data_IF_811026728753
#
_entry.id   IF_811026728753
#
_cell.length_a   1.000
_cell.length_b   1.000
_cell.length_c   1.000
_cell.angle_alpha   90.00
_cell.angle_beta   90.00
_cell.angle_gamma   90.00
#
_symmetry.space_group_name_H-M   'P 1'
#
loop_
_entity.id
_entity.type
_entity.pdbx_description
1 polymer ?
#
# COMPACT_ATOMS: atom_id res chain seq x y z
N UNK A 1 2.51 -4.29 -40.77
CA UNK A 1 2.47 -4.45 -39.22
C UNK A 1 2.45 -5.69 -38.25
N UNK A 2 3.75 -5.71 -37.77
CA UNK A 2 4.09 -6.83 -37.35
C UNK A 2 2.84 -6.89 -35.60
N UNK A 3 2.59 -8.10 -36.22
CA UNK A 3 1.85 -8.71 -35.06
C UNK A 3 2.76 -8.88 -33.94
N UNK A 4 2.72 -8.13 -32.78
CA UNK A 4 3.74 -8.24 -31.94
C UNK A 4 2.54 -9.76 -31.03
N UNK A 5 3.28 -11.13 -30.66
CA UNK A 5 3.00 -11.99 -30.79
C UNK A 5 2.98 -11.80 -28.72
N UNK A 6 1.86 -12.34 -28.38
CA UNK A 6 1.44 -11.70 -27.01
C UNK A 6 2.18 -13.42 -26.58
N UNK A 7 3.67 -13.12 -25.32
CA UNK A 7 4.04 -13.95 -24.80
C UNK A 7 4.12 -13.64 -23.32
N UNK A 8 3.36 -15.33 -22.65
CA UNK A 8 3.61 -15.02 -21.05
C UNK A 8 4.24 -16.33 -20.58
N UNK A 9 4.94 -15.29 -19.59
CA UNK A 9 5.87 -16.27 -18.91
C UNK A 9 5.01 -16.51 -17.63
N UNK A 10 5.28 -17.50 -17.09
CA UNK A 10 5.08 -18.90 -15.73
C UNK A 10 3.32 -19.10 -16.29
N UNK A 11 2.07 -19.46 -17.33
CA UNK A 11 1.58 -19.62 -17.10
C UNK A 11 0.12 -19.06 -16.72
N UNK A 12 0.47 -17.65 -16.11
CA UNK A 12 -0.90 -17.04 -15.94
C UNK A 12 -0.51 -15.32 -15.72
N UNK A 13 0.40 -14.87 -16.65
CA UNK A 13 0.44 -13.29 -16.59
C UNK A 13 -0.68 -12.78 -17.28
N UNK A 14 -1.11 -11.49 -16.28
CA UNK A 14 -2.08 -10.46 -17.40
C UNK A 14 -1.39 -10.13 -18.31
N UNK A 15 -1.71 -9.71 -19.57
CA UNK A 15 -1.04 -8.92 -20.64
C UNK A 15 -2.28 -7.58 -20.65
N UNK A 16 -1.93 -6.35 -21.46
CA UNK A 16 -2.63 -5.64 -21.70
C UNK A 16 -2.57 -5.96 -23.46
N UNK A 17 -3.88 -5.99 -24.29
CA UNK A 17 -3.60 -6.41 -25.66
C UNK A 17 -3.53 -4.67 -26.15
N UNK A 18 -3.20 -4.83 -27.70
CA UNK A 18 -3.40 -3.50 -28.29
C UNK A 18 -4.42 -2.15 -28.38
N UNK A 19 -5.34 -3.03 -27.14
CA UNK A 19 -6.43 -1.95 -27.08
C UNK A 19 -6.08 -1.22 -25.82
N UNK A 20 -5.13 -1.53 -24.97
CA UNK A 20 -5.33 -1.79 -23.51
C UNK A 20 -5.52 -2.66 -22.21
N UNK A 21 -6.89 -3.46 -22.98
CA UNK A 21 -7.64 -4.41 -22.52
C UNK A 21 -6.45 -5.59 -21.88
N UNK A 22 -7.02 -5.85 -20.39
CA UNK A 22 -6.06 -7.23 -19.62
C UNK A 22 -6.61 -8.05 -19.90
N UNK A 23 -5.41 -9.12 -20.63
CA UNK A 23 -6.04 -10.59 -20.95
C UNK A 23 -5.25 -11.23 -20.37
N UNK A 24 -5.89 -12.72 -20.49
CA UNK A 24 -4.59 -13.41 -19.71
C UNK A 24 -3.94 -14.41 -20.50
N UNK A 25 -2.75 -14.93 -20.66
CA UNK A 25 -2.68 -15.93 -21.39
C UNK A 25 -1.82 -17.16 -20.12
N UNK A 26 -0.78 -18.24 -21.60
CA UNK A 26 -0.61 -19.22 -20.77
C UNK A 26 0.50 -19.90 -22.07
N UNK A 27 2.09 -19.11 -21.37
CA UNK A 27 2.74 -19.96 -22.25
C UNK A 27 4.09 -20.24 -21.31
N UNK A 28 4.72 -21.55 -21.42
CA UNK A 28 5.72 -22.23 -20.62
C UNK A 28 7.16 -22.10 -21.48
N UNK A 29 7.71 -21.57 -20.94
CA UNK A 29 9.25 -21.26 -21.23
C UNK A 29 10.01 -21.78 -20.57
N UNK A 30 11.12 -22.24 -21.34
CA UNK A 30 12.71 -22.29 -20.39
C UNK A 30 13.69 -22.15 -21.37
N UNK A 31 14.69 -21.32 -20.92
CA UNK A 31 14.70 -20.40 -19.68
C UNK A 31 13.45 -20.04 -19.46
N UNK A 32 13.27 -19.33 -18.05
CA UNK A 32 11.98 -18.41 -18.17
C UNK A 32 12.77 -16.89 -18.55
N UNK A 33 11.76 -15.97 -19.33
CA UNK A 33 12.33 -14.73 -19.46
C UNK A 33 11.12 -13.93 -19.36
N UNK A 34 11.47 -13.10 -18.77
CA UNK A 34 9.71 -12.19 -18.16
C UNK A 34 10.30 -10.97 -19.31
N UNK A 35 8.90 -10.92 -20.01
CA UNK A 35 8.90 -9.16 -20.72
C UNK A 35 8.02 -7.92 -20.05
N UNK A 36 8.97 -6.98 -20.07
CA UNK A 36 8.87 -5.89 -19.34
C UNK A 36 7.28 -5.26 -20.03
N UNK A 37 7.42 -5.04 -21.65
CA UNK A 37 6.83 -4.16 -21.94
C UNK A 37 5.05 -4.91 -21.87
N UNK A 38 4.37 -4.32 -21.76
CA UNK A 38 2.79 -4.57 -21.84
C UNK A 38 2.75 -5.40 -20.57
N UNK A 39 3.13 -5.91 -19.95
CA UNK A 39 2.78 -6.55 -18.39
C UNK A 39 2.74 -5.39 -17.08
N UNK A 40 1.99 -6.70 -16.34
CA UNK A 40 1.93 -5.70 -15.11
C UNK A 40 2.88 -5.66 -14.29
N UNK A 41 3.87 -6.79 -14.39
CA UNK A 41 4.87 -6.45 -13.64
C UNK A 41 5.76 -5.51 -14.03
N UNK A 42 5.97 -5.08 -15.63
CA UNK A 42 6.48 -4.05 -16.48
C UNK A 42 5.90 -2.55 -16.05
N UNK A 43 4.66 -2.90 -16.08
CA UNK A 43 4.06 -1.78 -15.54
C UNK A 43 4.54 -0.93 -14.21
N UNK A 44 4.67 -2.03 -12.86
CA UNK A 44 4.80 -1.86 -11.24
C UNK A 44 6.60 -1.20 -11.60
N UNK A 45 7.34 -2.58 -12.50
CA UNK A 45 8.46 -1.91 -12.75
C UNK A 45 9.01 0.02 -12.83
N UNK A 46 8.27 0.28 -13.95
CA UNK A 46 8.77 1.51 -14.53
C UNK A 46 7.81 2.62 -13.10
N UNK A 47 7.05 2.29 -12.68
CA UNK A 47 6.49 2.84 -11.61
C UNK A 47 7.50 3.11 -10.40
N UNK A 48 8.43 1.95 -10.01
CA UNK A 48 9.43 2.34 -8.82
C UNK A 48 10.30 2.41 -9.70
N UNK A 49 10.81 2.53 -10.48
CA UNK A 49 12.26 3.09 -11.20
C UNK A 49 11.67 4.88 -11.11
N UNK A 50 10.72 5.01 -11.07
CA UNK A 50 10.05 6.90 -11.11
C UNK A 50 10.23 7.28 -10.07
N UNK A 51 9.80 6.46 -9.53
CA UNK A 51 9.72 6.48 -7.92
C UNK A 51 10.44 6.82 -7.01
N UNK A 52 12.08 6.22 -7.51
CA UNK A 52 13.23 6.15 -7.19
C UNK A 52 14.23 7.24 -8.12
N UNK A 53 13.55 7.67 -8.78
CA UNK A 53 14.86 8.12 -9.53
C UNK A 53 15.08 9.66 -8.44
N UNK A 54 16.67 9.76 -8.56
CA UNK A 54 17.19 10.95 -7.58
C UNK A 54 16.40 12.62 -8.31
N UNK A 55 16.40 12.73 -9.54
CA UNK A 55 15.96 14.11 -10.04
C UNK A 55 14.40 14.19 -10.04
N UNK A 56 13.69 13.22 -9.84
CA UNK A 56 12.17 13.35 -9.51
C UNK A 56 12.16 14.00 -8.18
N UNK A 57 12.61 13.79 -7.26
CA UNK A 57 12.51 14.44 -5.55
C UNK A 57 12.41 16.25 -5.70
N UNK A 58 12.84 16.57 -6.88
CA UNK A 58 12.57 17.83 -6.90
C UNK A 58 11.60 18.27 -7.34
N UNK A 59 10.59 17.62 -7.60
CA UNK A 59 9.04 17.81 -8.21
C UNK A 59 8.23 17.35 -6.93
N UNK A 60 7.11 18.98 -6.88
CA UNK A 60 6.66 18.54 -5.53
C UNK A 60 5.90 17.31 -5.60
N UNK A 61 5.15 16.74 -6.36
CA UNK A 61 4.11 15.50 -6.52
C UNK A 61 4.79 14.44 -5.95
N UNK A 62 6.27 14.50 -6.23
CA UNK A 62 7.39 13.25 -5.86
C UNK A 62 8.13 13.57 -4.46
N UNK A 63 8.00 14.60 -3.64
CA UNK A 63 8.05 14.63 -2.79
C UNK A 63 8.35 13.53 -1.26
N UNK A 64 7.35 12.80 -1.67
CA UNK A 64 6.94 11.97 -0.63
C UNK A 64 7.51 10.48 -0.93
N UNK A 65 8.80 10.74 -2.06
CA UNK A 65 9.43 9.23 -2.75
C UNK A 65 11.04 10.04 -2.40
N UNK A 66 11.21 11.02 -1.95
CA UNK A 66 12.11 11.60 -1.77
C UNK A 66 13.47 10.44 -0.73
N UNK A 67 14.47 9.60 -1.45
CA UNK A 67 15.45 8.85 -0.52
C UNK A 67 14.76 7.45 -0.25
N UNK A 68 14.01 6.96 -1.63
CA UNK A 68 13.12 6.13 -1.50
C UNK A 68 14.21 5.35 -2.79
N UNK A 69 14.47 3.85 -2.06
CA UNK A 69 15.32 3.10 -3.38
C UNK A 69 14.72 1.57 -3.58
N UNK A 70 15.33 1.67 -4.81
CA UNK A 70 14.95 0.17 -5.13
C UNK A 70 16.25 -1.00 -4.68
N UNK A 71 16.25 -2.09 -4.12
CA UNK A 71 17.09 -3.01 -4.07
C UNK A 71 17.08 -4.02 -5.17
N UNK A 72 15.70 -4.46 -6.02
CA UNK A 72 15.78 -5.69 -6.43
C UNK A 72 16.87 -5.39 -7.78
N UNK A 73 17.39 -6.27 -7.91
CA UNK A 73 18.59 -6.21 -8.64
C UNK A 73 18.29 -5.60 -10.31
N UNK A 74 17.56 -6.79 -10.57
CA UNK A 74 16.65 -6.15 -12.61
C UNK A 74 15.11 -6.47 -12.34
N UNK A 75 14.95 -6.09 -13.46
CA UNK A 75 12.88 -6.31 -13.83
C UNK A 75 12.93 -8.05 -13.74
N UNK A 76 13.62 -8.89 -13.84
CA UNK A 76 13.86 -10.37 -14.03
C UNK A 76 13.81 -11.12 -12.69
N UNK A 77 14.51 -10.53 -11.79
CA UNK A 77 14.39 -10.51 -10.35
C UNK A 77 12.83 -10.47 -9.70
N UNK A 78 12.34 -8.99 -10.20
CA UNK A 78 11.37 -8.29 -9.80
C UNK A 78 10.18 -9.05 -10.31
N UNK A 79 9.96 -9.52 -11.59
CA UNK A 79 9.18 -10.04 -12.40
C UNK A 79 8.87 -11.51 -11.61
N UNK A 80 10.17 -12.02 -11.56
CA UNK A 80 10.02 -13.51 -10.52
C UNK A 80 9.62 -13.29 -9.27
N UNK A 81 9.92 -12.84 -8.65
CA UNK A 81 9.37 -11.96 -7.24
C UNK A 81 8.11 -12.13 -7.08
N UNK A 82 7.20 -10.99 -8.25
CA UNK A 82 6.21 -10.63 -8.26
C UNK A 82 5.23 -11.57 -8.48
N UNK A 83 5.47 -12.88 -9.30
CA UNK A 83 4.86 -13.93 -9.75
C UNK A 83 4.62 -14.64 -8.62
N UNK A 84 5.77 -15.02 -7.69
CA UNK A 84 5.65 -15.35 -6.52
C UNK A 84 4.76 -15.06 -5.00
N UNK A 85 4.28 -13.65 -5.38
CA UNK A 85 3.80 -13.07 -4.26
C UNK A 85 2.08 -13.93 -4.18
N UNK A 86 1.74 -13.64 -3.13
CA UNK A 86 -0.05 -13.51 -2.83
C UNK A 86 -0.32 -12.51 -3.09
N UNK A 87 -1.33 -12.46 -3.68
CA UNK A 87 -2.11 -10.95 -4.23
C UNK A 87 -1.61 -10.63 -5.19
N UNK A 88 -0.36 -10.69 -6.01
CA UNK A 88 -0.30 -10.55 -7.32
C UNK A 88 -1.40 -10.67 -8.54
N UNK A 89 -1.92 -11.81 -8.39
CA UNK A 89 -3.00 -11.72 -9.51
C UNK A 89 -4.56 -11.71 -8.77
N UNK A 90 -4.62 -11.40 -7.58
CA UNK A 90 -5.57 -11.03 -7.07
C UNK A 90 -6.30 -9.59 -7.54
N UNK A 91 -7.42 -9.36 -7.63
CA UNK A 91 -8.29 -8.61 -7.90
C UNK A 91 -9.71 -8.09 -6.85
N UNK A 92 -9.77 -7.01 -6.72
CA UNK A 92 -11.09 -6.15 -6.15
C UNK A 92 -12.37 -6.59 -7.18
N UNK A 93 -13.38 -6.64 -5.75
CA UNK A 93 -14.39 -6.66 -6.98
C UNK A 93 -14.92 -5.63 -7.76
N UNK A 94 -14.22 -4.56 -7.91
CA UNK A 94 -14.50 -3.42 -9.18
C UNK A 94 -13.24 -3.80 -9.96
N UNK A 95 -12.71 -4.53 -10.08
CA UNK A 95 -11.73 -5.47 -11.24
C UNK A 95 -10.15 -4.86 -11.14
N UNK A 96 -9.92 -4.31 -10.10
CA UNK A 96 -9.07 -3.71 -10.00
C UNK A 96 -7.68 -4.52 -9.27
N UNK A 97 -6.60 -5.06 -9.66
CA UNK A 97 -5.48 -5.66 -9.29
C UNK A 97 -5.18 -4.64 -7.81
N UNK A 98 -4.88 -5.54 -7.05
CA UNK A 98 -4.14 -5.25 -5.61
C UNK A 98 -3.32 -4.65 -5.74
N UNK A 99 -2.78 -3.68 -5.49
CA UNK A 99 -1.18 -2.34 -5.38
C UNK A 99 0.19 -2.98 -4.75
N UNK A 100 0.87 -3.02 -5.44
CA UNK A 100 1.79 -3.00 -4.55
C UNK A 100 2.30 -1.95 -3.76
N UNK A 101 2.26 -2.76 -2.34
CA UNK A 101 2.97 -1.77 -0.99
C UNK A 101 4.28 -1.96 -0.21
N UNK A 102 4.76 -1.23 -0.29
CA UNK A 102 6.22 -1.19 0.69
C UNK A 102 6.50 -0.65 2.13
N UNK A 103 5.19 0.05 2.39
CA UNK A 103 5.16 1.13 3.51
C UNK A 103 4.22 -0.12 5.01
N UNK A 104 3.43 -1.08 4.33
CA UNK A 104 2.78 -1.90 5.37
C UNK A 104 3.40 -2.53 6.65
N UNK A 105 4.93 -3.27 6.02
CA UNK A 105 5.48 -4.39 6.54
C UNK A 105 6.45 -3.70 7.16
N UNK A 106 7.03 -2.53 6.55
CA UNK A 106 8.65 -1.83 6.96
C UNK A 106 8.13 -0.34 7.12
N UNK A 107 8.71 0.45 8.06
CA UNK A 107 8.90 1.93 7.97
C UNK A 107 10.40 2.13 6.80
N UNK A 108 10.98 1.27 6.29
CA UNK A 108 11.62 1.10 5.61
C UNK A 108 11.76 1.67 4.08
N UNK A 109 12.45 2.92 3.35
CA UNK A 109 12.09 3.82 2.43
C UNK A 109 12.92 3.18 1.28
N UNK A 110 12.38 1.45 0.89
CA UNK A 110 13.15 0.69 0.15
C UNK A 110 12.15 0.16 -0.30
N UNK A 111 12.08 -0.44 -2.00
CA UNK A 111 11.11 -1.45 -2.77
C UNK A 111 12.01 -2.85 -2.41
N UNK A 112 11.86 -3.97 -1.95
CA UNK A 112 12.45 -4.84 -1.85
C UNK A 112 11.94 -5.86 -1.58
N UNK A 113 12.48 -7.75 -1.75
CA UNK A 113 11.29 -8.65 -1.52
C UNK A 113 10.68 -8.32 -0.20
N UNK A 114 11.63 -7.82 0.82
CA UNK A 114 11.02 -7.67 2.57
C UNK A 114 10.38 -7.34 1.98
N UNK A 115 9.96 -5.83 1.78
CA UNK A 115 9.46 -4.93 2.59
C UNK A 115 7.89 -4.59 1.38
N UNK A 116 7.89 -5.51 0.52
CA UNK A 116 6.90 -5.29 -0.36
C UNK A 116 5.69 -6.61 0.09
N UNK A 117 4.74 -5.98 -0.50
CA UNK A 117 3.78 -6.97 -0.43
C UNK A 117 2.52 -6.64 -1.57
N UNK A 118 1.70 -7.04 -1.76
CA UNK A 118 0.54 -6.99 -2.63
C UNK A 118 -0.93 -6.83 -1.39
N UNK A 119 -1.05 -5.67 -1.94
CA UNK A 119 -2.77 -5.15 -0.41
C UNK A 119 -3.43 -4.72 -1.57
N UNK A 120 -5.21 -4.98 -1.03
CA UNK A 120 -6.16 -4.41 -1.45
C UNK A 120 -6.15 -2.57 -1.52
N UNK A 121 -6.80 -2.10 -2.08
CA UNK A 121 -6.97 -0.68 -1.69
C UNK A 121 -7.57 -0.26 -0.82
N UNK A 122 -8.44 -1.08 -0.16
CA UNK A 122 -9.25 -0.68 0.92
C UNK A 122 -7.99 -0.60 2.20
N UNK A 123 -6.88 -1.96 2.37
CA UNK A 123 -6.08 -1.79 3.33
C UNK A 123 -4.90 -0.40 2.97
N UNK A 124 -4.69 -0.38 2.14
CA UNK A 124 -3.75 0.71 1.52
C UNK A 124 -4.64 2.07 2.05
N UNK A 125 -5.81 2.26 1.77
CA UNK A 125 -6.54 3.46 2.48
C UNK A 125 -6.30 3.37 4.05
N UNK A 126 -6.59 2.79 4.78
CA UNK A 126 -6.54 2.39 5.74
C UNK A 126 -5.31 3.36 6.73
N UNK A 127 -4.03 3.34 5.62
CA UNK A 127 -2.83 3.22 6.38
C UNK A 127 -2.29 4.49 5.68
N UNK A 128 -3.02 5.10 4.79
CA UNK A 128 -2.73 6.46 4.12
C UNK A 128 -2.69 8.05 5.22
N UNK A 129 -1.29 8.68 5.09
CA UNK A 129 -1.72 9.64 6.07
C UNK A 129 -1.54 9.31 7.71
N UNK A 130 -1.13 8.09 7.96
CA UNK A 130 -0.90 7.13 9.14
C UNK A 130 0.61 7.86 9.54
N UNK A 131 0.97 9.47 9.35
CA UNK A 131 2.72 10.01 9.61
C UNK A 131 2.18 11.17 10.10
N UNK A 132 2.49 11.53 11.68
CA UNK A 132 1.75 12.95 11.25
C UNK A 132 2.87 14.39 10.45
N UNK A 133 1.73 15.33 10.04
CA UNK A 133 1.94 16.24 9.50
C UNK A 133 2.41 17.96 9.78
N UNK A 134 1.41 18.03 11.36
CA UNK A 134 1.84 18.89 11.70
C UNK A 134 1.76 18.72 12.88
N UNK A 135 1.52 19.72 14.00
CA UNK A 135 1.50 19.61 15.20
C UNK A 135 1.03 19.04 16.01
N UNK A 136 -0.34 18.66 15.41
CA UNK A 136 -1.50 17.83 15.77
C UNK A 136 -1.24 16.19 15.75
N UNK A 137 -1.47 15.44 16.74
CA UNK A 137 -1.88 13.75 16.82
C UNK A 137 -2.58 13.49 15.51
N UNK A 138 -2.01 12.27 14.94
CA UNK A 138 -2.57 11.39 13.90
C UNK A 138 -4.28 11.65 14.10
N UNK A 139 -4.85 11.95 12.97
CA UNK A 139 -5.89 12.00 12.65
C UNK A 139 -7.18 12.75 13.53
N UNK A 140 -6.55 13.59 13.69
CA UNK A 140 -6.85 15.04 14.77
C UNK A 140 -6.59 16.48 13.68
N UNK A 141 -7.59 17.09 13.40
CA UNK A 141 -7.59 18.55 12.79
C UNK A 141 -8.59 19.32 13.90
N UNK A 142 -8.21 20.61 13.75
CA UNK A 142 -8.45 21.80 14.31
C UNK A 142 -9.86 22.31 13.56
N UNK A 143 -10.64 22.28 13.78
CA UNK A 143 -12.25 22.99 13.41
C UNK A 143 -12.55 24.66 13.49
N UNK A 144 -12.15 25.45 12.84
CA UNK A 144 -12.05 27.03 13.25
C UNK A 144 -13.43 27.34 13.57
N UNK A 145 -14.21 26.54 12.86
CA UNK A 145 -16.07 27.22 12.88
C UNK A 145 -16.14 26.67 14.58
N UNK A 146 -15.88 25.33 15.19
CA UNK A 146 -16.43 25.22 16.46
C UNK A 146 -15.58 25.52 17.71
N UNK A 147 -14.45 25.87 17.30
CA UNK A 147 -13.08 26.18 18.11
C UNK A 147 -12.74 24.63 18.86
N UNK A 148 -13.02 23.68 18.41
CA UNK A 148 -12.69 22.62 18.65
C UNK A 148 -12.02 21.55 17.73
N UNK A 149 -11.58 20.09 18.27
CA UNK A 149 -10.60 19.21 17.70
C UNK A 149 -11.46 18.27 16.84
N UNK A 150 -11.37 17.51 16.03
CA UNK A 150 -12.27 17.07 15.05
C UNK A 150 -11.18 15.88 14.74
N UNK A 151 -11.83 14.69 15.74
CA UNK A 151 -11.43 13.08 14.96
C UNK A 151 -11.92 12.96 13.42
N UNK A 152 -10.64 12.50 12.56
CA UNK A 152 -11.58 11.97 11.48
C UNK A 152 -10.36 10.48 11.07
N UNK A 153 -11.17 9.58 10.40
CA UNK A 153 -10.76 8.52 9.85
C UNK A 153 -10.80 7.89 8.93
N UNK A 154 -9.88 7.24 7.97
CA UNK A 154 -9.88 7.12 6.39
C UNK A 154 -10.59 5.51 6.57
N UNK A 155 -11.15 5.17 4.87
CA UNK A 155 -11.10 4.09 4.95
C UNK A 155 -12.46 3.38 5.60
N UNK A 156 -13.72 4.58 5.94
CA UNK A 156 -14.45 3.57 6.37
C UNK A 156 -15.75 4.75 5.86
N UNK A 157 -17.27 4.54 5.96
CA UNK A 157 -18.24 5.21 5.46
C UNK A 157 -18.42 6.63 6.57
N UNK A 158 -18.44 5.99 7.85
CA UNK A 158 -18.23 7.19 9.03
C UNK A 158 -16.79 7.53 9.00
N UNK A 159 -16.66 8.74 8.41
CA UNK A 159 -15.35 9.77 8.35
C UNK A 159 -15.06 10.21 9.83
N UNK A 160 -16.13 10.56 10.24
CA UNK A 160 -16.08 12.00 11.53
C UNK A 160 -16.14 11.06 12.65
N UNK A 161 -15.65 11.10 13.52
CA UNK A 161 -15.53 10.51 15.09
C UNK A 161 -15.92 11.03 15.90
N UNK A 162 -15.93 12.88 15.75
CA UNK A 162 -16.85 14.12 16.86
C UNK A 162 -15.74 14.81 17.00
N UNK A 163 -16.19 16.01 17.38
CA UNK A 163 -15.40 17.07 18.39
C UNK A 163 -15.47 17.03 19.56
N UNK A 164 -14.07 17.58 20.06
CA UNK A 164 -13.50 17.34 21.00
C UNK A 164 -12.77 18.72 21.56
N UNK A 165 -12.99 18.53 22.86
CA UNK A 165 -12.07 19.86 23.23
C UNK A 165 -10.72 20.05 23.85
N UNK A 166 -10.17 18.52 23.47
CA UNK A 166 -8.71 18.38 23.50
C UNK A 166 -8.20 17.46 22.36
N UNK A 167 -6.88 17.62 21.77
CA UNK A 167 -6.52 17.26 20.80
C UNK A 167 -6.09 15.67 21.25
N UNK A 168 -5.54 15.43 22.26
CA UNK A 168 -5.44 14.36 22.91
C UNK A 168 -6.53 13.41 22.75
N UNK A 169 -7.76 13.90 23.56
CA UNK A 169 -9.06 13.24 23.56
C UNK A 169 -9.27 12.71 21.83
N UNK A 170 -9.68 13.95 21.02
CA UNK A 170 -9.91 13.82 19.33
C UNK A 170 -8.83 12.31 19.08
N UNK A 171 -7.65 12.19 19.83
CA UNK A 171 -6.89 11.35 19.16
C UNK A 171 -7.12 10.36 20.07
N UNK A 172 -7.67 9.90 21.05
CA UNK A 172 -7.73 8.45 21.80
C UNK A 172 -9.19 8.16 20.89
N UNK A 173 -9.84 9.18 20.56
CA UNK A 173 -11.21 8.30 19.49
C UNK A 173 -10.40 8.08 18.47
N UNK A 174 -9.72 8.58 17.53
CA UNK A 174 -8.88 8.49 16.67
C UNK A 174 -8.20 6.62 16.46
N UNK A 175 -7.56 6.48 17.95
CA UNK A 175 -6.95 5.43 18.08
C UNK A 175 -8.05 4.16 18.45
N UNK A 176 -8.81 4.59 19.13
CA UNK A 176 -9.63 3.24 19.39
C UNK A 176 -10.31 2.72 17.91
N UNK A 177 -11.00 3.92 17.29
CA UNK A 177 -11.12 3.43 16.11
C UNK A 177 -10.84 2.48 14.80
N UNK A 178 -9.26 3.47 14.90
CA UNK A 178 -7.88 2.58 14.27
C UNK A 178 -8.03 1.24 14.81
N UNK A 179 -7.99 0.80 15.94
CA UNK A 179 -7.84 -0.05 16.39
C UNK A 179 -8.71 -1.47 16.04
N UNK A 180 -10.41 -1.11 15.42
CA UNK A 180 -11.45 -2.01 15.28
C UNK A 180 -11.43 -1.99 13.58
N UNK A 181 -10.86 -0.89 12.78
CA UNK A 181 -10.69 -0.98 11.48
C UNK A 181 -9.81 -2.04 11.27
N UNK A 182 -8.44 -2.06 12.53
CA UNK A 182 -7.57 -3.21 11.66
C UNK A 182 -7.78 -4.58 12.52
N UNK A 183 -8.75 -4.65 13.61
CA UNK A 183 -9.95 -5.93 13.66
C UNK A 183 -10.38 -6.50 12.42
N UNK A 184 -11.09 -5.56 12.04
CA UNK A 184 -11.99 -6.01 10.56
C UNK A 184 -11.06 -6.27 9.66
N UNK A 185 -10.51 -5.69 9.27
CA UNK A 185 -9.36 -6.37 8.15
C UNK A 185 -8.47 -7.63 8.24
N UNK A 186 -8.12 -7.75 9.71
CA UNK A 186 -7.30 -8.99 10.23
C UNK A 186 -8.39 -9.98 10.11
N UNK A 187 -9.75 -9.88 10.39
CA UNK A 187 -10.77 -11.12 10.12
C UNK A 187 -11.23 -11.15 8.42
N UNK A 188 -10.84 -10.13 7.95
CA UNK A 188 -11.65 -9.90 6.37
C UNK A 188 -10.54 -11.10 5.94
N UNK A 189 -9.03 -10.57 5.68
CA UNK A 189 -7.98 -11.17 5.19
C UNK A 189 -7.65 -12.45 5.99
N UNK A 190 -7.92 -13.25 7.14
CA UNK A 190 -7.48 -14.03 7.43
C UNK A 190 -6.37 -15.08 7.13
N UNK A 191 -6.75 -15.11 5.76
CA UNK A 191 -5.73 -16.14 4.84
C UNK A 191 -4.47 -16.17 4.44
N UNK A 192 -4.16 -14.76 4.94
CA UNK A 192 -3.22 -13.83 4.33
C UNK A 192 -1.62 -13.82 5.08
N UNK A 193 -1.33 -14.56 5.05
CA UNK A 193 0.11 -14.62 6.60
C UNK A 193 0.28 -13.66 6.76
N UNK A 194 1.38 -12.78 5.57
CA UNK A 194 2.31 -11.59 5.44
C UNK A 194 1.29 -10.16 5.91
N UNK A 195 -0.15 -10.26 5.51
CA UNK A 195 -0.65 -9.10 5.66
C UNK A 195 -1.12 -9.34 7.17
N UNK A 196 -1.78 -10.67 7.51
CA UNK A 196 -1.59 -10.96 9.13
C UNK A 196 -0.75 -10.62 9.70
N UNK A 197 0.53 -10.76 9.72
CA UNK A 197 1.33 -9.77 10.13
C UNK A 197 2.29 -8.84 10.85
N UNK A 198 1.66 -8.21 9.30
CA UNK A 198 2.17 -6.62 8.92
C UNK A 198 1.15 -6.22 9.56
N UNK A 199 -0.58 -6.35 9.79
CA UNK A 199 -1.82 -5.20 10.09
C UNK A 199 -1.44 -6.17 12.28
N UNK A 200 -0.87 -7.17 12.44
CA UNK A 200 -0.97 -7.78 14.13
C UNK A 200 0.46 -6.52 14.60
N UNK A 201 1.55 -6.02 13.24
CA UNK A 201 2.25 -5.20 14.11
C UNK A 201 2.09 -4.24 14.32
N UNK A 202 0.76 -3.38 13.09
CA UNK A 202 0.20 -1.99 13.52
C UNK A 202 -0.84 -1.92 14.12
N UNK A 203 -1.56 -3.13 14.79
CA UNK A 203 -2.35 -3.36 15.74
C UNK A 203 -1.87 -3.20 17.69
N UNK A 204 -0.42 -3.44 17.40
CA UNK A 204 0.25 -4.11 18.85
C UNK A 204 1.17 -2.35 18.90
N UNK A 205 1.42 -1.45 17.84
CA UNK A 205 2.19 -0.15 18.05
C UNK A 205 0.52 0.67 18.61
N UNK A 206 -0.60 0.34 18.32
CA UNK A 206 -1.65 0.88 19.16
C UNK A 206 -2.00 0.63 20.59
N UNK A 207 -2.56 -0.74 20.36
CA UNK A 207 -2.47 -0.99 21.55
C UNK A 207 -1.37 -0.88 22.62
N UNK A 208 -0.26 -0.81 22.79
CA UNK A 208 0.60 -0.43 23.25
C UNK A 208 0.87 1.46 23.46
N UNK A 209 0.44 2.09 22.77
CA UNK A 209 0.30 3.46 23.33
C UNK A 209 -0.39 3.96 23.42
N UNK A 210 -1.91 3.36 23.40
CA UNK A 210 -2.83 3.10 24.30
C UNK A 210 -2.91 2.64 25.57
N UNK A 211 -2.02 1.83 25.93
CA UNK A 211 -2.12 1.43 27.09
C UNK A 211 -1.34 2.28 27.85
N UNK A 212 -0.20 2.95 27.68
CA UNK A 212 0.50 3.86 27.96
C UNK A 212 0.20 5.38 27.81
N UNK A 213 -1.09 5.61 27.63
CA UNK A 213 -1.93 7.14 27.09
C UNK A 213 -0.69 7.57 26.14
N UNK A 214 0.04 7.44 25.55
CA UNK A 214 0.78 7.98 24.61
C UNK A 214 -0.22 8.35 23.12
N UNK A 215 0.65 8.99 22.49
CA UNK A 215 0.42 9.91 21.03
C UNK A 215 0.86 8.84 19.97
N UNK A 216 0.48 7.89 19.42
CA UNK A 216 0.78 7.26 18.07
C UNK A 216 1.28 8.23 16.79
N UNK A 217 2.56 8.59 16.43
CA UNK A 217 3.27 9.59 15.51
C UNK A 217 2.95 8.89 14.06
N UNK A 218 3.23 7.28 14.58
CA UNK A 218 3.53 6.42 13.14
C UNK A 218 2.42 5.14 12.99
N UNK A 219 2.15 4.96 11.95
CA UNK A 219 1.26 3.71 11.94
C UNK A 219 1.76 2.74 10.83
#
# INVERSE_FOLDING_TARGET
MSSKKRISVHGLEDFKDVSGKWVKSFIVTTPIEYIQNYTRAGGLWDNIQNRCRPNRACQERWKTYKGVLNSFSDFQEFAGWCQSQYGYFEREDNGRFWSLDKDLRTDKRVYSPESCMFIPNEVNTVFINCKKFNDLPLGVYFDSNSGKFKAQIRGTAKRNLGLFWSDVDAHKAWQQAKVVQIQNLLAKYNEHLLMQEALHLKLDILQRDIAQNAITNVL
#
